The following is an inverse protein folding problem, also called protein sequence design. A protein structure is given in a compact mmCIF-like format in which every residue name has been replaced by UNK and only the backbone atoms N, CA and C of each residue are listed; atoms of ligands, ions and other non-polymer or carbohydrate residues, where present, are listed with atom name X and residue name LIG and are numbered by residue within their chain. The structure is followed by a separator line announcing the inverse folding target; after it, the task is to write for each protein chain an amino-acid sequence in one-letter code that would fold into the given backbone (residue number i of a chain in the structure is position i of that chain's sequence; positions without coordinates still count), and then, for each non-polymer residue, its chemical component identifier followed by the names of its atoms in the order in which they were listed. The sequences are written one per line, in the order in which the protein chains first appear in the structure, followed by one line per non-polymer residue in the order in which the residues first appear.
data_IF_351896421572
#
_entry.id   IF_351896421572
#
_cell.length_a   1.000
_cell.length_b   1.000
_cell.length_c   1.000
_cell.angle_alpha   90.00
_cell.angle_beta   90.00
_cell.angle_gamma   90.00
#
_symmetry.space_group_name_H-M   'P 1'
#
loop_
_entity.id
_entity.type
_entity.pdbx_description
1 polymer ?
#
# COMPACT_ATOMS: atom_id res chain seq x y z
N UNK A 1 19.37 1.32 8.93
CA UNK A 1 18.12 2.96 8.87
C UNK A 1 16.74 2.10 9.60
N UNK A 2 16.29 3.22 9.37
CA UNK A 2 14.79 3.08 9.77
C UNK A 2 14.16 3.15 8.41
N UNK A 3 13.12 2.41 8.10
CA UNK A 3 12.08 2.10 6.94
C UNK A 3 10.81 1.51 7.06
N UNK A 4 10.21 2.06 6.79
CA UNK A 4 8.66 2.26 6.26
C UNK A 4 8.35 1.69 5.08
N UNK A 5 8.11 0.24 5.41
CA UNK A 5 7.72 -0.61 3.50
C UNK A 5 6.49 -0.50 2.70
N UNK A 6 5.82 0.34 3.70
CA UNK A 6 4.01 0.49 3.29
C UNK A 6 3.76 2.14 3.62
N UNK A 7 3.83 2.65 2.37
CA UNK A 7 3.52 4.19 2.18
C UNK A 7 2.61 4.49 0.55
N UNK A 8 1.52 5.37 1.07
CA UNK A 8 0.92 5.64 0.30
C UNK A 8 1.29 7.08 -0.29
N UNK A 9 1.68 7.66 -1.64
CA UNK A 9 1.27 9.31 -1.97
C UNK A 9 0.12 9.70 -2.62
N UNK A 10 -0.17 10.45 -2.71
CA UNK A 10 -1.10 11.57 -3.57
C UNK A 10 -0.16 12.51 -4.19
N UNK A 11 -0.59 12.71 -5.19
CA UNK A 11 -0.48 14.16 -6.54
C UNK A 11 -0.11 15.24 -5.46
N UNK A 12 -1.28 14.99 -4.70
CA UNK A 12 -1.46 16.47 -4.00
C UNK A 12 -0.65 16.89 -2.67
N UNK A 13 0.35 15.66 -2.25
CA UNK A 13 1.18 15.87 -1.03
C UNK A 13 1.75 16.62 -0.94
N UNK A 14 2.47 17.38 -0.47
CA UNK A 14 3.74 18.39 -1.01
C UNK A 14 5.27 17.71 -0.70
N UNK A 15 5.70 17.44 -1.50
CA UNK A 15 7.28 16.79 -1.11
C UNK A 15 8.18 17.50 0.04
N UNK A 16 7.62 18.86 0.87
CA UNK A 16 8.61 19.60 2.02
C UNK A 16 7.81 18.84 3.44
N UNK A 17 6.28 18.70 2.95
CA UNK A 17 5.98 18.57 4.25
C UNK A 17 6.17 16.86 4.41
N UNK A 18 6.32 15.92 3.03
CA UNK A 18 6.95 14.82 3.56
C UNK A 18 8.22 14.48 4.18
N UNK A 19 9.01 15.31 3.41
CA UNK A 19 10.70 15.53 4.06
C UNK A 19 10.56 15.77 5.31
N UNK A 20 9.72 16.96 5.46
CA UNK A 20 9.45 17.38 6.83
C UNK A 20 9.35 16.66 7.75
N UNK A 21 8.45 15.51 7.62
CA UNK A 21 8.10 13.99 8.48
C UNK A 21 9.14 13.03 8.65
N UNK A 22 9.57 12.64 7.40
CA UNK A 22 10.69 11.70 7.53
C UNK A 22 11.70 12.40 8.20
N UNK A 23 12.64 13.77 8.43
CA UNK A 23 13.29 13.99 9.00
C UNK A 23 13.08 14.22 10.54
N UNK A 24 11.99 14.43 10.86
CA UNK A 24 11.17 14.84 12.23
C UNK A 24 11.51 13.51 12.74
N UNK A 25 10.88 12.59 12.57
CA UNK A 25 10.73 10.83 12.67
C UNK A 25 12.23 10.15 12.73
N UNK A 26 13.02 10.99 11.83
CA UNK A 26 14.55 10.35 11.46
C UNK A 26 14.31 8.82 10.77
N UNK A 27 13.40 9.42 10.15
CA UNK A 27 13.04 8.08 9.09
C UNK A 27 13.93 8.15 7.51
N UNK A 28 15.33 7.10 7.94
CA UNK A 28 16.13 6.88 6.33
C UNK A 28 15.29 6.16 4.99
N UNK A 29 14.33 5.87 5.17
CA UNK A 29 13.85 5.02 3.95
C UNK A 29 12.46 4.97 3.89
N UNK A 30 11.91 4.87 2.94
CA UNK A 30 10.74 4.64 2.69
C UNK A 30 10.34 4.25 1.23
N UNK A 31 9.59 2.33 1.62
CA UNK A 31 8.90 2.19 -0.03
C UNK A 31 7.40 2.45 -0.20
N UNK A 32 7.25 3.07 -1.11
CA UNK A 32 6.36 4.08 -1.40
C UNK A 32 5.20 2.78 -2.44
N UNK A 33 4.38 2.52 -2.07
CA UNK A 33 3.36 1.35 -3.03
C UNK A 33 2.17 1.78 -3.36
N UNK A 34 1.96 2.73 -3.85
CA UNK A 34 0.81 3.01 -4.10
C UNK A 34 -0.13 1.53 -4.63
N UNK A 35 -1.17 1.98 -5.27
CA UNK A 35 -2.03 0.38 -5.95
C UNK A 35 -1.70 0.78 -7.64
N UNK A 36 -1.66 -0.23 -8.58
CA UNK A 36 -1.59 0.06 -9.88
C UNK A 36 -0.82 0.43 -10.55
N UNK A 37 -0.23 1.40 -9.69
CA UNK A 37 1.27 2.31 -10.42
C UNK A 37 2.32 2.68 -9.75
N UNK A 38 3.31 2.51 -10.42
CA UNK A 38 4.63 2.83 -9.72
C UNK A 38 5.47 4.08 -9.69
N UNK A 39 4.81 4.64 -11.14
CA UNK A 39 5.41 6.17 -11.60
C UNK A 39 5.38 7.48 -10.81
N UNK A 40 4.24 7.33 -9.85
CA UNK A 40 4.86 8.25 -8.59
C UNK A 40 5.59 8.12 -7.72
N UNK A 41 5.79 6.65 -7.22
CA UNK A 41 6.87 6.43 -6.47
C UNK A 41 8.82 6.46 -6.76
N UNK A 42 8.42 6.39 -8.56
CA UNK A 42 10.00 7.17 -9.62
C UNK A 42 9.82 8.29 -9.40
N UNK A 43 9.00 8.89 -9.02
CA UNK A 43 8.69 10.74 -9.22
C UNK A 43 8.90 11.27 -8.01
N UNK A 44 8.83 10.26 -7.10
CA UNK A 44 9.34 10.86 -5.53
C UNK A 44 10.61 10.53 -5.30
N UNK A 45 11.07 9.36 -5.85
CA UNK A 45 12.42 8.66 -6.06
C UNK A 45 13.57 10.04 -6.09
N UNK A 46 13.18 10.65 -7.59
CA UNK A 46 14.27 11.22 -8.33
C UNK A 46 14.69 13.06 -7.42
N UNK A 47 13.23 12.90 -6.64
CA UNK A 47 13.06 14.33 -5.70
C UNK A 47 12.94 14.80 -4.30
N UNK A 48 13.39 13.36 -4.00
CA UNK A 48 14.33 12.87 -2.25
C UNK A 48 15.44 12.53 -2.65
N UNK A 49 16.78 12.87 -2.67
CA UNK A 49 17.61 11.93 -2.79
C UNK A 49 18.37 11.99 -1.80
N UNK A 50 18.35 12.73 -0.77
CA UNK A 50 18.44 12.41 0.31
C UNK A 50 18.09 11.39 1.19
N UNK A 51 16.92 10.91 1.32
CA UNK A 51 16.00 9.47 1.87
C UNK A 51 16.42 7.99 0.53
N UNK A 52 16.31 6.99 1.39
CA UNK A 52 16.29 6.14 0.57
C UNK A 52 14.75 5.58 0.00
N UNK A 53 14.53 5.96 -0.81
CA UNK A 53 12.93 5.90 -1.69
C UNK A 53 12.98 4.58 -2.58
N UNK A 54 12.25 3.94 -2.09
CA UNK A 54 12.34 2.24 -2.73
C UNK A 54 11.00 2.35 -3.80
N UNK A 55 10.84 1.89 -5.08
CA UNK A 55 9.89 2.20 -5.67
C UNK A 55 9.43 0.94 -5.73
N UNK A 56 7.90 0.80 -5.06
CA UNK A 56 7.24 -0.14 -4.69
C UNK A 56 5.59 -0.13 -5.21
N UNK A 57 4.80 -1.31 -5.05
CA UNK A 57 2.94 -1.29 -5.66
C UNK A 57 2.61 -2.10 -4.14
N UNK A 58 1.56 -1.84 -4.02
CA UNK A 58 0.00 -2.71 -3.09
C UNK A 58 -0.31 -3.20 -4.12
N UNK A 59 0.00 -4.91 -4.71
CA UNK A 59 -0.57 -4.91 -5.70
C UNK A 59 -1.96 -5.82 -5.02
N UNK A 60 -3.01 -5.42 -5.85
CA UNK A 60 -4.57 -6.25 -5.05
C UNK A 60 -4.28 -7.65 -5.83
N UNK A 61 -3.79 -8.43 -5.53
CA UNK A 61 -4.39 -9.80 -5.77
C UNK A 61 -5.98 -10.40 -5.88
N UNK A 62 -5.87 -11.74 -6.27
CA UNK A 62 -7.32 -11.96 -6.44
C UNK A 62 -7.72 -12.36 -4.89
N UNK A 63 -6.84 -12.22 -3.69
CA UNK A 63 -7.17 -12.55 -2.20
C UNK A 63 -6.55 -12.01 -1.42
N UNK A 64 -6.27 -10.90 -1.68
CA UNK A 64 -5.91 -9.29 -0.48
C UNK A 64 -4.27 -9.06 -1.42
N UNK A 65 -4.18 -7.92 -0.47
CA UNK A 65 -2.51 -7.07 -0.44
C UNK A 65 -1.88 -7.73 -0.83
N UNK A 66 -0.78 -7.92 -1.43
CA UNK A 66 0.95 -8.09 -1.32
C UNK A 66 1.76 -6.86 -1.88
N UNK A 67 2.36 -6.67 -0.89
CA UNK A 67 3.53 -5.13 -1.21
C UNK A 67 4.59 -5.91 -1.89
N UNK A 68 4.63 -5.22 -3.49
CA UNK A 68 6.17 -5.59 -4.35
C UNK A 68 6.98 -4.45 -3.95
N UNK A 69 8.28 -5.03 -3.79
CA UNK A 69 8.81 -3.70 -2.92
C UNK A 69 10.20 -4.09 -4.07
N UNK A 70 10.66 -2.73 -4.17
CA UNK A 70 12.13 -3.06 -5.53
C UNK A 70 11.76 -3.44 -7.19
N UNK A 71 10.73 -3.15 -7.26
CA UNK A 71 10.07 -3.53 -8.50
C UNK A 71 10.33 -2.77 -9.51
N UNK A 72 10.75 -2.66 -10.95
CA UNK A 72 10.93 -1.80 -12.46
C UNK A 72 9.62 -1.48 -12.60
N UNK A 73 9.09 -2.55 -13.50
CA UNK A 73 7.81 -2.50 -13.30
C UNK A 73 6.35 -2.96 -12.66
N UNK A 74 5.16 -2.26 -13.28
CA UNK A 74 4.37 -2.71 -12.64
C UNK A 74 3.49 -3.69 -12.51
N UNK A 75 3.59 -4.67 -11.40
CA UNK A 75 2.92 -6.02 -11.46
C UNK A 75 1.27 -6.36 -11.33
N UNK A 76 0.46 -7.08 -12.58
CA UNK A 76 -0.37 -6.89 -12.41
C UNK A 76 -1.52 -7.67 -11.40
N UNK A 77 -2.65 -6.63 -11.56
CA UNK A 77 -3.66 -7.24 -10.69
C UNK A 77 -4.34 -8.30 -10.50
N UNK A 78 -5.32 -8.59 -9.65
CA UNK A 78 -6.37 -9.80 -9.63
C UNK A 78 -5.49 -11.18 -10.18
N UNK A 79 -4.31 -11.01 -9.67
CA UNK A 79 -3.65 -12.41 -10.25
C UNK A 79 -3.39 -12.95 -8.95
N UNK A 80 -3.39 -14.58 -8.79
CA UNK A 80 -3.33 -15.36 -7.98
C UNK A 80 -2.27 -15.07 -6.88
N UNK A 81 -2.16 -14.91 -5.51
CA UNK A 81 -1.02 -15.10 -4.67
C UNK A 81 0.22 -15.29 -5.13
N UNK A 82 0.08 -16.85 -5.57
CA UNK A 82 1.76 -16.95 -6.43
C UNK A 82 1.82 -16.94 -7.41
N UNK A 83 0.84 -16.13 -8.51
CA UNK A 83 1.45 -15.34 -9.99
C UNK A 83 2.05 -14.20 -9.53
N UNK A 84 1.60 -13.41 -8.35
CA UNK A 84 1.53 -12.45 -7.89
C UNK A 84 3.40 -11.77 -7.47
N UNK A 85 3.74 -13.32 -6.33
CA UNK A 85 5.11 -13.31 -6.28
C UNK A 85 5.83 -13.51 -6.84
N UNK A 86 5.68 -14.42 -7.78
CA UNK A 86 6.00 -15.38 -8.74
C UNK A 86 6.57 -13.87 -10.17
N UNK A 87 6.08 -12.82 -10.07
CA UNK A 87 6.15 -11.66 -10.97
C UNK A 87 6.41 -10.53 -10.34
N UNK A 88 6.69 -10.42 -8.63
CA UNK A 88 8.05 -9.80 -8.02
C UNK A 88 9.17 -10.34 -7.90
N UNK A 89 9.57 -11.96 -7.35
CA UNK A 89 10.67 -12.53 -7.85
C UNK A 89 11.21 -12.17 -9.09
N UNK A 90 10.46 -12.61 -10.20
CA UNK A 90 11.09 -12.25 -11.34
C UNK A 90 12.02 -10.89 -11.71
N UNK A 91 11.52 -10.13 -11.54
CA UNK A 91 12.25 -8.68 -11.32
C UNK A 91 13.08 -8.60 -10.23
N UNK A 92 13.49 -9.34 -9.27
CA UNK A 92 14.86 -9.49 -8.36
C UNK A 92 14.04 -8.74 -6.95
N UNK A 93 12.16 -8.43 -6.85
CA UNK A 93 11.67 -7.83 -5.98
C UNK A 93 11.53 -8.69 -4.68
N UNK A 94 10.98 -7.65 -3.61
CA UNK A 94 10.37 -8.45 -2.39
C UNK A 94 9.11 -8.70 -2.34
N UNK A 95 7.96 -10.00 -2.12
CA UNK A 95 6.97 -10.10 -1.61
C UNK A 95 6.90 -10.13 -0.69
N UNK A 96 6.33 -9.07 -0.07
CA UNK A 96 5.47 -8.37 1.86
C UNK A 96 4.30 -9.04 1.43
N UNK A 97 3.45 -10.09 2.13
CA UNK A 97 2.19 -10.11 2.36
C UNK A 97 1.60 -8.96 3.45
N UNK A 98 1.01 -8.17 2.80
CA UNK A 98 0.14 -6.60 3.39
C UNK A 98 -1.02 -7.63 4.56
N UNK A 99 -1.05 -6.72 5.66
CA UNK A 99 -2.05 -6.62 6.96
C UNK A 99 -2.77 -8.39 6.72
N UNK A 100 -2.14 -9.79 6.99
CA UNK A 100 -2.77 -10.60 6.12
C UNK A 100 -4.20 -10.97 6.79
N UNK A 101 -5.17 -10.13 8.13
CA UNK A 101 -6.04 -10.29 8.64
C UNK A 101 -6.74 -9.57 8.73
N UNK A 102 -6.48 -8.15 7.95
CA UNK A 102 -7.48 -7.05 7.57
C UNK A 102 -8.27 -7.51 6.53
N UNK A 103 -9.39 -7.98 7.26
CA UNK A 103 -10.75 -8.24 5.84
C UNK A 103 -11.16 -6.91 5.23
N UNK A 104 -10.41 -7.37 4.22
CA UNK A 104 -11.02 -6.14 2.46
C UNK A 104 -12.15 -7.13 1.89
N UNK A 105 -11.82 -7.96 1.06
CA UNK A 105 -12.01 -8.53 -0.18
C UNK A 105 -13.09 -9.46 -0.04
N UNK A 106 -12.52 -10.53 0.97
CA UNK A 106 -12.70 -11.95 1.29
C UNK A 106 -13.37 -11.89 2.17
N UNK A 107 -13.85 -12.50 2.75
CA UNK A 107 -14.35 -13.25 4.14
C UNK A 107 -13.12 -14.19 5.40
N UNK A 108 -12.36 -14.68 3.71
CA UNK A 108 -11.18 -15.50 4.43
C UNK A 108 -10.34 -14.64 4.27
N UNK A 109 -9.59 -14.28 5.74
CA UNK A 109 -8.06 -13.97 6.02
C UNK A 109 -6.92 -14.25 4.44
N UNK A 110 -6.40 -13.14 4.25
CA UNK A 110 -4.93 -13.47 3.26
C UNK A 110 -4.30 -14.37 3.90
N UNK A 111 -4.24 -13.94 5.37
CA UNK A 111 -3.46 -15.41 6.10
C UNK A 111 -3.09 -16.65 6.02
N UNK A 112 -4.29 -17.20 5.66
CA UNK A 112 -4.39 -18.68 4.58
C UNK A 112 -2.98 -18.69 3.51
N UNK A 113 -2.93 -17.81 3.10
CA UNK A 113 -1.73 -18.02 2.07
C UNK A 113 0.00 -17.55 2.23
N UNK A 114 -0.15 -17.55 3.63
CA UNK A 114 1.18 -16.90 4.47
C UNK A 114 1.86 -18.35 4.55
N UNK A 115 1.84 -19.69 3.98
CA UNK A 115 2.50 -20.90 3.80
C UNK A 115 3.34 -20.52 1.94
N UNK A 116 2.78 -19.13 1.64
CA UNK A 116 3.39 -19.36 -0.02
C UNK A 116 4.96 -18.31 0.34
N UNK A 117 5.49 -18.58 -0.95
CA UNK A 117 7.20 -17.75 -0.90
C UNK A 117 6.90 -16.74 -0.66
N UNK A 118 6.63 -16.08 0.43
CA UNK A 118 6.58 -14.22 0.75
C UNK A 118 8.24 -14.19 1.60
N UNK A 119 8.83 -12.91 1.15
CA UNK A 119 10.03 -12.53 1.89
C UNK A 119 9.99 -12.17 3.53
N UNK A 120 9.12 -11.54 3.27
CA UNK A 120 8.14 -10.66 4.77
C UNK A 120 6.34 -10.89 5.14
N UNK A 121 6.21 -10.54 6.09
CA UNK A 121 4.45 -10.61 6.35
C UNK A 121 4.72 -8.94 7.21
N UNK A 122 4.04 -8.18 7.06
CA UNK A 122 3.30 -7.46 7.90
C UNK A 122 2.41 -7.77 8.86
N UNK A 123 2.79 -7.63 10.17
CA UNK A 123 2.06 -8.42 11.29
C UNK A 123 1.71 -7.35 12.28
N UNK A 124 2.03 -6.11 12.08
CA UNK A 124 1.74 -4.86 12.47
C UNK A 124 1.18 -3.62 11.81
N UNK A 125 0.11 -3.71 11.15
CA UNK A 125 -0.65 -2.42 10.44
C UNK A 125 -0.86 -1.03 11.10
N UNK A 126 -0.59 0.15 11.04
CA UNK A 126 -0.87 1.38 12.36
C UNK A 126 -2.28 1.24 11.60
N UNK A 127 -2.99 1.42 10.29
CA UNK A 127 -4.46 2.02 10.32
C UNK A 127 -5.22 0.64 10.83
N UNK A 128 -5.09 -0.37 10.92
CA UNK A 128 -5.60 -1.62 11.80
C UNK A 128 -5.24 -1.74 13.06
N UNK A 129 -4.13 -1.13 13.73
CA UNK A 129 -3.84 -0.61 15.05
C UNK A 129 -5.49 -0.59 16.07
N UNK A 130 -5.78 -0.12 15.85
CA UNK A 130 -7.61 0.58 16.42
C UNK A 130 -8.39 -0.55 16.46
N UNK A 131 -8.46 -1.63 15.34
CA UNK A 131 -9.11 -2.82 15.11
C UNK A 131 -9.22 -3.46 16.07
N UNK A 132 -7.61 -3.48 17.05
CA UNK A 132 -7.12 -4.51 18.01
C UNK A 132 -7.06 -5.92 17.40
N UNK A 133 -7.47 -6.89 16.44
CA UNK A 133 -7.99 -8.17 16.93
C UNK A 133 -6.83 -8.22 15.38
N UNK A 134 -6.64 -7.63 14.07
CA UNK A 134 -5.90 -8.25 13.17
C UNK A 134 -4.56 -8.10 13.24
N UNK A 135 -3.89 -7.35 14.23
CA UNK A 135 -2.82 -7.37 14.84
C UNK A 135 -2.26 -7.97 15.64
N UNK A 136 -3.11 -8.25 16.47
CA UNK A 136 -2.66 -9.27 17.87
C UNK A 136 -3.01 -10.89 16.99
N UNK A 137 -4.25 -10.97 15.80
CA UNK A 137 -4.04 -12.25 15.46
C UNK A 137 -2.92 -12.48 14.71
N UNK A 138 -2.54 -11.17 13.80
CA UNK A 138 -0.96 -11.62 13.17
C UNK A 138 -0.06 -12.57 13.95
N UNK A 139 0.37 -11.40 14.78
CA UNK A 139 1.32 -11.46 16.15
C UNK A 139 1.47 -13.20 16.77
N UNK A 140 0.21 -13.31 16.86
CA UNK A 140 -0.26 -14.86 17.61
C UNK A 140 0.16 -15.71 16.55
N UNK A 141 -0.59 -15.87 15.13
CA UNK A 141 -0.48 -16.84 14.57
C UNK A 141 1.07 -16.97 13.75
N UNK A 142 1.32 -15.83 13.82
CA UNK A 142 2.62 -15.80 12.85
C UNK A 142 3.87 -15.39 13.63
N UNK A 143 3.81 -15.41 15.00
CA UNK A 143 5.18 -15.01 15.69
C UNK A 143 5.99 -16.38 15.38
N UNK A 144 5.42 -17.75 15.58
CA UNK A 144 6.13 -18.84 15.48
C UNK A 144 6.60 -19.59 13.92
N UNK A 145 6.42 -18.40 12.93
CA UNK A 145 7.31 -18.84 11.55
C UNK A 145 8.40 -18.49 11.32
N UNK A 146 9.33 -18.98 10.55
CA UNK A 146 10.56 -18.91 9.89
C UNK A 146 10.56 -17.52 9.26
N UNK A 147 9.38 -17.19 8.69
CA UNK A 147 9.40 -15.81 7.31
C UNK A 147 9.36 -14.68 8.49
N UNK A 148 10.37 -13.78 7.93
CA UNK A 148 11.00 -12.51 8.91
C UNK A 148 9.13 -11.34 8.99
N UNK A 149 9.30 -10.79 10.01
CA UNK A 149 8.08 -10.29 10.35
C UNK A 149 8.22 -8.66 10.12
N UNK A 150 7.18 -7.68 9.62
CA UNK A 150 7.46 -6.25 9.54
C UNK A 150 6.55 -5.70 10.40
N UNK A 151 6.43 -4.37 10.58
CA UNK A 151 5.68 -3.37 11.04
C UNK A 151 5.48 -2.58 10.08
N UNK A 152 4.27 -1.59 9.76
CA UNK A 152 4.63 -0.53 8.74
C UNK A 152 3.04 0.42 9.03
N UNK A 153 3.24 1.24 8.32
CA UNK A 153 1.96 2.59 8.77
C UNK A 153 1.25 2.48 7.85
N UNK A 154 1.25 1.66 6.89
CA UNK A 154 -0.19 2.39 5.66
C UNK A 154 -0.53 3.64 5.56
N UNK A 155 0.57 4.20 5.36
CA UNK A 155 -0.08 5.62 5.39
C UNK A 155 -0.92 6.18 4.17
N UNK A 156 -1.70 6.79 4.26
CA UNK A 156 -2.46 7.89 3.60
C UNK A 156 -2.57 9.11 3.66
N UNK A 157 -1.85 9.95 4.54
CA UNK A 157 -1.72 11.10 5.14
C UNK A 157 -0.32 11.45 4.94
N UNK A 158 0.00 12.68 4.52
CA UNK A 158 1.79 13.34 5.21
C UNK A 158 1.65 12.63 6.57
N UNK A 159 1.32 13.28 7.32
CA UNK A 159 1.28 12.75 8.70
C UNK A 159 1.87 11.58 9.31
N UNK A 160 0.91 10.39 8.57
CA UNK A 160 1.18 9.29 9.25
C UNK A 160 2.63 8.58 9.00
N UNK A 161 3.09 8.59 8.02
CA UNK A 161 4.75 8.26 7.71
C UNK A 161 5.18 7.81 8.50
N UNK A 162 5.90 6.47 8.60
CA UNK A 162 6.91 6.45 9.42
C UNK A 162 6.41 6.28 11.28
N UNK A 163 5.17 6.35 11.82
CA UNK A 163 4.50 6.08 12.77
C UNK A 163 4.99 4.88 13.03
N UNK A 164 4.62 3.62 12.34
CA UNK A 164 5.37 2.22 12.21
C UNK A 164 6.15 1.99 11.21
N UNK A 165 7.10 1.64 11.85
CA UNK A 165 8.56 1.72 10.64
C UNK A 165 9.30 0.17 11.67
N UNK A 166 10.51 -0.18 10.61
CA UNK A 166 11.35 -1.64 10.83
C UNK A 166 12.85 -0.85 10.87
N UNK A 167 13.62 -0.80 12.11
CA UNK A 167 14.96 -0.54 11.77
C UNK A 167 15.99 -1.98 11.45
N UNK A 168 16.83 -1.97 10.18
CA UNK A 168 17.10 -2.83 9.26
C UNK A 168 18.61 -1.74 9.14
N UNK A 169 19.62 -3.19 9.53
CA UNK A 169 21.07 -2.76 9.51
C UNK A 169 21.38 -2.25 7.71
N UNK A 170 21.71 -1.83 7.32
CA UNK A 170 22.35 -1.74 6.24
C UNK A 170 22.64 0.19 5.81
N UNK A 171 23.80 0.25 5.42
CA UNK A 171 24.00 1.60 4.26
C UNK A 171 23.15 2.07 2.94
N UNK A 172 23.39 1.08 2.28
CA UNK A 172 22.36 0.66 1.11
C UNK A 172 21.34 0.04 0.65
N UNK A 173 20.92 -0.44 -0.44
CA UNK A 173 19.08 -0.24 -0.52
C UNK A 173 19.76 -1.97 -0.82
N UNK A 174 20.25 -1.95 -1.36
CA UNK A 174 20.67 -3.97 -1.01
C UNK A 174 20.67 -4.55 -0.22
N UNK A 175 21.41 -3.60 1.06
CA UNK A 175 21.95 -4.25 2.12
C UNK A 175 20.68 -4.60 3.09
N UNK A 176 19.76 -3.48 3.15
CA UNK A 176 18.92 -3.16 3.63
C UNK A 176 17.69 -4.04 3.35
N UNK A 177 17.74 -4.42 1.78
CA UNK A 177 16.76 -5.53 1.20
C UNK A 177 17.00 -6.92 1.90
N UNK A 178 18.14 -7.40 1.72
CA UNK A 178 18.79 -8.53 1.97
C UNK A 178 19.02 -8.83 3.63
N UNK A 179 19.08 -8.06 4.70
CA UNK A 179 18.86 -7.66 5.98
C UNK A 179 17.36 -7.92 6.27
N UNK A 180 16.43 -7.98 5.52
CA UNK A 180 15.05 -8.13 5.69
C UNK A 180 14.75 -9.17 5.35
N UNK A 181 15.14 -9.89 4.20
CA UNK A 181 15.03 -11.41 3.85
C UNK A 181 15.66 -12.58 4.88
N UNK A 182 16.46 -12.20 5.61
CA UNK A 182 17.57 -12.28 6.36
C UNK A 182 16.52 -12.59 8.05
N UNK A 183 15.66 -11.59 8.03
CA UNK A 183 14.92 -10.99 9.49
C UNK A 183 15.67 -10.52 10.26
N UNK A 184 16.92 -10.20 10.05
CA UNK A 184 17.44 -8.98 10.77
C UNK A 184 16.38 -7.39 10.78
N UNK A 185 15.52 -7.83 11.87
CA UNK A 185 14.67 -6.59 11.79
C UNK A 185 13.98 -6.24 13.49
N UNK A 186 14.25 -5.22 13.73
CA UNK A 186 13.76 -4.30 14.83
C UNK A 186 11.92 -3.87 14.64
N UNK A 187 11.23 -4.12 14.69
CA UNK A 187 10.25 -4.28 14.16
C UNK A 187 10.32 -2.30 15.52
N UNK A 188 9.41 -1.41 15.10
CA UNK A 188 9.01 0.09 15.93
C UNK A 188 7.27 -0.03 15.61
N UNK A 189 6.71 -0.51 16.95
CA UNK A 189 5.05 -0.01 16.52
C UNK A 189 4.28 0.75 17.43
N UNK A 190 3.81 1.61 17.16
CA UNK A 190 2.84 2.41 17.92
C UNK A 190 1.86 2.83 17.67
N UNK A 191 0.72 2.00 19.23
CA UNK A 191 -0.44 1.30 18.94
C UNK A 191 -1.74 2.66 19.42
N UNK A 192 -2.25 3.07 19.00
CA UNK A 192 -3.11 3.93 19.17
C UNK A 192 -4.07 3.14 20.21
N UNK A 193 -4.86 3.79 21.15
CA UNK A 193 -5.62 2.56 21.74
C UNK A 193 -6.95 3.40 21.03
N UNK A 194 -8.00 2.60 21.02
CA UNK A 194 -9.42 3.38 20.61
C UNK A 194 -10.02 4.05 21.81
N UNK A 195 -9.98 5.66 21.40
CA UNK A 195 -10.67 5.79 22.66
C UNK A 195 -12.01 6.24 22.24
N UNK A 196 -13.14 6.53 23.34
CA UNK A 196 -14.31 6.68 22.86
C UNK A 196 -14.83 7.66 21.21
N UNK A 197 -14.22 8.58 21.66
CA UNK A 197 -14.45 9.65 20.77
C UNK A 197 -13.92 9.11 19.26
N UNK A 198 -13.18 7.98 19.50
CA UNK A 198 -12.44 7.22 17.98
C UNK A 198 -13.47 6.68 17.58
N UNK A 199 -13.86 5.52 18.51
CA UNK A 199 -14.49 4.29 18.62
C UNK A 199 -15.70 5.24 18.08
N UNK A 200 -16.47 6.31 18.35
CA UNK A 200 -17.63 7.20 17.60
C UNK A 200 -17.30 7.57 15.78
N UNK A 201 -15.98 8.32 16.16
CA UNK A 201 -15.81 8.86 14.74
C UNK A 201 -15.24 7.30 14.15
N UNK A 202 -14.59 6.22 13.97
CA UNK A 202 -14.33 5.40 13.74
C UNK A 202 -15.27 4.74 12.71
N UNK A 203 -16.29 4.04 14.26
CA UNK A 203 -17.23 3.74 14.01
C UNK A 203 -18.83 4.59 12.59
N UNK A 204 -18.24 5.97 12.91
CA UNK A 204 -19.12 6.74 11.60
C UNK A 204 -18.23 6.88 10.86
N UNK A 205 -17.19 6.60 10.28
CA UNK A 205 -15.84 6.71 9.28
C UNK A 205 -16.47 5.02 8.93
N UNK A 206 -16.50 4.19 9.19
CA UNK A 206 -16.86 2.88 9.48
C UNK A 206 -18.33 2.60 8.59
N UNK A 207 -19.24 3.28 9.10
CA UNK A 207 -20.54 3.11 8.63
C UNK A 207 -21.36 4.01 7.78
N UNK A 208 -20.32 4.76 7.78
CA UNK A 208 -20.66 5.71 6.46
C UNK A 208 -19.66 5.88 5.46
N UNK A 209 -17.92 5.59 5.84
CA UNK A 209 -16.89 5.21 4.74
C UNK A 209 -16.61 3.74 4.60
N UNK A 210 -17.56 2.85 4.85
CA UNK A 210 -17.32 1.55 4.57
C UNK A 210 -16.24 1.57 3.28
N UNK A 211 -15.47 0.82 2.96
CA UNK A 211 -14.75 0.18 1.85
C UNK A 211 -14.49 0.56 0.87
N UNK A 212 -14.16 1.96 0.97
CA UNK A 212 -13.52 2.55 -0.07
C UNK A 212 -12.00 2.77 -0.18
N UNK A 213 -11.89 1.91 -0.87
CA UNK A 213 -10.09 1.99 -1.42
C UNK A 213 -9.47 3.24 -1.71
N UNK A 214 -8.14 3.22 -1.45
CA UNK A 214 -7.77 4.47 -2.26
C UNK A 214 -7.80 4.50 -3.66
N UNK A 215 -8.09 5.67 -4.31
CA UNK A 215 -8.45 5.62 -5.85
C UNK A 215 -7.07 5.08 -6.68
N UNK A 216 -6.82 4.28 -7.37
CA UNK A 216 -5.77 3.62 -8.00
C UNK A 216 -5.21 5.02 -8.97
N UNK A 217 -5.87 5.60 -8.82
CA UNK A 217 -5.20 7.01 -10.11
C UNK A 217 -4.25 8.29 -9.44
N UNK A 218 -4.84 8.06 -8.16
CA UNK A 218 -4.99 9.44 -7.56
C UNK A 218 -4.15 9.19 -6.14
N UNK A 219 -4.64 8.05 -5.37
CA UNK A 219 -4.37 7.75 -4.42
C UNK A 219 -5.41 8.37 -3.09
N UNK A 220 -5.84 9.22 -3.88
CA UNK A 220 -7.09 9.66 -2.92
C UNK A 220 -8.18 8.98 -2.20
N UNK A 221 -8.48 8.64 -0.64
CA UNK A 221 -9.59 7.80 -0.29
C UNK A 221 -11.02 8.38 -1.56
N UNK A 222 -11.30 7.08 -1.76
CA UNK A 222 -12.96 7.03 -1.74
C UNK A 222 -14.07 7.65 -1.09
N UNK A 223 -14.74 8.69 -1.38
CA UNK A 223 -16.00 9.33 -0.46
C UNK A 223 -17.35 7.97 -0.87
N UNK A 224 -18.02 7.53 0.87
CA UNK A 224 -19.19 7.08 -0.10
C UNK A 224 -20.75 8.42 -0.25
N UNK A 225 -20.84 8.28 -1.25
CA UNK A 225 -22.47 8.78 -1.18
C UNK A 225 -23.81 8.26 -0.77
N UNK A 226 -24.76 9.10 -0.27
CA UNK A 226 -25.56 8.01 0.14
C UNK A 226 -26.42 7.54 -1.04
N UNK A 227 -26.53 8.36 -2.11
CA UNK A 227 -27.12 7.62 -3.32
C UNK A 227 -26.18 7.51 -4.27
N UNK A 228 -26.59 6.53 -4.96
CA UNK A 228 -25.82 6.36 -6.39
C UNK A 228 -25.77 7.56 -7.50
N UNK A 229 -24.24 7.94 -7.59
CA UNK A 229 -23.93 8.64 -8.88
C UNK A 229 -23.40 8.31 -9.81
N UNK A 230 -23.87 8.59 -11.21
CA UNK A 230 -23.48 8.37 -12.42
C UNK A 230 -22.03 8.70 -12.64
N UNK A 231 -21.24 7.87 -12.67
CA UNK A 231 -19.80 8.36 -13.26
C UNK A 231 -19.56 7.22 -14.60
N UNK A 232 -18.46 8.19 -15.15
CA UNK A 232 -18.28 7.49 -16.42
C UNK A 232 -16.79 6.98 -16.19
N UNK A 233 -16.81 5.80 -16.77
CA UNK A 233 -15.58 4.62 -16.86
C UNK A 233 -14.46 5.82 -17.65
N UNK A 234 -13.34 5.82 -16.67
CA UNK A 234 -12.48 6.56 -17.68
C UNK A 234 -11.63 5.49 -18.71
N UNK A 235 -12.30 4.47 -18.72
CA UNK A 235 -11.25 3.13 -19.83
C UNK A 235 -12.40 3.50 -20.46
N UNK A 236 -13.93 2.23 -20.42
CA UNK A 236 -14.60 2.00 -21.39
C UNK A 236 -15.66 3.29 -21.89
N UNK A 237 -15.67 4.04 -21.48
CA UNK A 237 -16.61 5.07 -21.29
C UNK A 237 -17.91 4.95 -20.69
N UNK A 238 -18.29 3.81 -20.66
CA UNK A 238 -19.30 3.77 -19.57
C UNK A 238 -19.86 4.07 -18.39
N UNK A 239 -21.37 4.50 -18.76
CA UNK A 239 -21.77 5.45 -16.92
C UNK A 239 -22.77 4.16 -16.41
N UNK A 240 -21.75 3.76 -15.30
CA UNK A 240 -22.31 3.21 -14.09
C UNK A 240 -22.61 4.14 -13.07
N UNK A 241 -24.08 3.64 -12.11
CA UNK A 241 -24.28 4.25 -11.04
C UNK A 241 -23.41 3.40 -10.19
N UNK A 242 -22.75 4.11 -9.14
CA UNK A 242 -21.67 3.74 -7.83
C UNK A 242 -22.38 4.94 -6.67
N UNK A 243 -22.16 4.51 -5.59
CA UNK A 243 -21.93 5.32 -4.60
C UNK A 243 -20.76 5.09 -3.64
N UNK A 244 -19.39 4.85 -4.80
CA UNK A 244 -17.83 5.07 -4.53
C UNK A 244 -17.43 6.38 -5.06
N UNK A 245 -17.09 7.21 -4.71
CA UNK A 245 -16.91 8.47 -5.33
C UNK A 245 -15.27 8.68 -5.24
N UNK A 246 -14.66 9.44 -6.69
CA UNK A 246 -13.43 10.06 -5.86
C UNK A 246 -13.67 11.29 -6.01
N UNK A 247 -13.07 12.39 -4.97
CA UNK A 247 -13.22 13.62 -5.09
C UNK A 247 -12.46 14.26 -6.15
N UNK A 248 -11.32 13.45 -6.77
CA UNK A 248 -10.64 14.24 -7.63
C UNK A 248 -11.66 13.24 -9.35
N UNK A 249 -12.63 12.81 -8.83
CA UNK A 249 -13.80 12.42 -10.11
C UNK A 249 -13.22 11.51 -11.00
N UNK A 250 -12.46 10.26 -10.27
CA UNK A 250 -11.74 9.34 -11.25
C UNK A 250 -12.70 8.37 -10.94
N UNK A 251 -13.10 7.34 -12.15
CA UNK A 251 -13.85 5.93 -11.97
C UNK A 251 -13.72 5.57 -12.92
N UNK A 252 -13.61 3.95 -12.55
CA UNK A 252 -12.65 2.90 -13.63
C UNK A 252 -14.09 1.80 -12.92
N UNK A 253 -14.97 1.16 -13.90
CA UNK A 253 -15.92 0.10 -13.77
C UNK A 253 -14.86 -1.18 -13.44
N UNK A 254 -16.03 -2.18 -12.60
CA UNK A 254 -15.24 -3.22 -11.98
C UNK A 254 -14.47 -4.60 -13.24
N UNK A 255 -15.24 -4.49 -14.48
CA UNK A 255 -14.63 -5.62 -15.65
C UNK A 255 -13.59 -4.78 -16.21
N UNK A 256 -13.29 -3.02 -15.97
CA UNK A 256 -12.08 -2.81 -16.59
C UNK A 256 -10.71 -2.86 -15.85
N UNK A 257 -11.10 -2.31 -14.60
CA UNK A 257 -9.73 -2.89 -13.71
C UNK A 257 -9.48 -4.32 -13.41
N UNK A 258 -10.12 -5.16 -13.74
CA UNK A 258 -9.85 -6.54 -13.37
C UNK A 258 -9.49 -7.03 -14.64
N UNK A 259 -9.29 -6.61 -16.03
CA UNK A 259 -8.63 -6.33 -16.60
C UNK A 259 -7.25 -6.73 -16.67
N UNK A 260 -6.58 -7.71 -16.63
CA UNK A 260 -5.12 -7.70 -17.15
C UNK A 260 -4.12 -7.20 -17.76
N UNK A 261 -4.83 -6.06 -19.08
CA UNK A 261 -4.30 -5.13 -19.68
C UNK A 261 -4.34 -4.11 -19.81
N UNK A 262 -5.48 -3.74 -18.43
CA UNK A 262 -5.58 -1.96 -17.46
C UNK A 262 -4.75 -1.05 -17.85
N UNK A 263 -3.65 -1.88 -17.20
CA UNK A 263 -2.52 -0.63 -17.32
C UNK A 263 -2.05 0.03 -18.60
N UNK A 264 -2.19 -0.41 -20.04
CA UNK A 264 -1.72 0.39 -20.67
C UNK A 264 -1.70 1.76 -21.27
N UNK A 265 -3.22 2.06 -21.55
CA UNK A 265 -3.32 3.83 -21.78
C UNK A 265 -3.88 4.45 -21.08
N UNK A 266 -4.21 3.92 -19.89
CA UNK A 266 -4.66 4.48 -18.67
C UNK A 266 -3.21 5.22 -17.69
N UNK A 267 -2.16 4.22 -17.48
CA UNK A 267 -0.83 4.84 -17.24
C UNK A 267 0.00 5.43 -17.85
N UNK A 268 -0.15 5.49 -19.02
CA UNK A 268 0.61 6.63 -20.33
C UNK A 268 -0.23 7.69 -20.09
N UNK A 269 -1.30 7.76 -19.93
CA UNK A 269 -2.11 9.26 -19.23
C UNK A 269 -1.84 9.55 -18.24
N UNK A 270 -1.76 8.86 -16.90
CA UNK A 270 -1.37 9.61 -15.55
C UNK A 270 0.37 9.69 -15.32
N UNK A 271 1.18 9.04 -16.42
CA UNK A 271 2.45 9.33 -16.27
C UNK A 271 2.95 10.19 -17.16
N UNK A 272 2.18 10.76 -18.30
CA UNK A 272 2.28 12.18 -18.67
C UNK A 272 1.66 13.57 -18.24
N UNK A 273 0.63 13.05 -17.15
CA UNK A 273 -0.16 14.41 -16.21
C UNK A 273 1.30 14.36 -15.40
N UNK A 274 1.82 13.52 -14.91
CA UNK A 274 3.30 13.91 -13.90
C UNK A 274 4.39 14.28 -14.23
N UNK A 275 4.38 14.55 -15.83
CA UNK A 275 5.35 15.50 -16.09
C UNK A 275 7.01 13.93 -16.41
N UNK A 276 6.53 12.79 -15.90
CA UNK A 276 7.35 11.83 -16.02
C UNK A 276 7.27 11.35 -17.26
N UNK A 277 8.34 11.98 -18.47
CA UNK A 277 8.89 11.69 -19.87
C UNK A 277 9.64 10.17 -19.28
N UNK A 278 9.37 9.23 -20.04
CA UNK A 278 10.30 7.96 -19.61
C UNK A 278 10.83 7.65 -21.05
N UNK A 279 12.18 8.76 -21.22
CA UNK A 279 13.10 8.87 -22.01
C UNK A 279 14.08 8.60 -20.96
#
# INVERSE_FOLDING_TARGET
MKIDLHVHIRRAHNLSEIRSVLKKRNIDAIAITNFFDISLAQWVQKRLPEFLVIVGQEVESSAGHILAIDIRENIPNFLTPHETIAQIHAQGGLAILAHPFLIYHSLVPLGKYAHLPFDAIEVFNFRASPLLFPNILAQLILSRRSVPLVANSDSKDVASIGICHNKVPGKTKSEVLENIKKGHIERHTEMVWPNPAWIFQFGYQHFTHHRAFTCPVCGTNFIRTILPQKQKCLVCGEIQKNNIICPEKHFICKPCRTQRDFKTEYLEKYRKELGIDLE
#
